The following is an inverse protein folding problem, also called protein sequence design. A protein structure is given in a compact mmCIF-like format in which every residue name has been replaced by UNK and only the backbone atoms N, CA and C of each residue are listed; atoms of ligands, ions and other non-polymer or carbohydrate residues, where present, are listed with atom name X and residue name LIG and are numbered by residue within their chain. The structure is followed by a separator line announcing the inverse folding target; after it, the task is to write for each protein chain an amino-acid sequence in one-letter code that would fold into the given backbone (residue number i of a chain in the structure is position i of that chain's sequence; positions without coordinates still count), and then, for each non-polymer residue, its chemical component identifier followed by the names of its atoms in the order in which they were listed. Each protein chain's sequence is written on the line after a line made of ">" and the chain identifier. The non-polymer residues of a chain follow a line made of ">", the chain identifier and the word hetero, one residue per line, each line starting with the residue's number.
data_IF_870687116160
#
_entry.id   IF_870687116160
#
_cell.length_a   1.000
_cell.length_b   1.000
_cell.length_c   1.000
_cell.angle_alpha   90.00
_cell.angle_beta   90.00
_cell.angle_gamma   90.00
#
_symmetry.space_group_name_H-M   'P 1'
#
loop_
_entity.id
_entity.type
_entity.pdbx_description
1 polymer ?
#
# COMPACT_ATOMS: atom_id res chain seq x y z
N UNK A 1 12.15 -24.88 20.38
CA UNK A 1 13.91 -23.88 19.73
C UNK A 1 13.64 -24.09 18.06
N UNK A 2 13.59 -25.67 17.26
CA UNK A 2 13.29 -25.73 16.18
C UNK A 2 11.63 -24.86 15.06
N UNK A 3 10.95 -25.36 16.05
CA UNK A 3 9.48 -24.39 15.44
C UNK A 3 9.09 -23.02 15.32
N UNK A 4 9.94 -22.65 16.31
CA UNK A 4 10.27 -21.16 16.36
C UNK A 4 11.05 -20.15 15.33
N UNK A 5 12.41 -21.42 15.03
CA UNK A 5 12.86 -20.77 14.20
C UNK A 5 12.43 -21.12 12.70
N UNK A 6 11.21 -21.85 12.33
CA UNK A 6 10.54 -22.45 11.45
C UNK A 6 9.37 -21.06 11.24
N UNK A 7 8.93 -20.76 12.44
CA UNK A 7 7.80 -19.34 12.71
C UNK A 7 8.33 -18.44 11.89
N UNK A 8 9.54 -18.36 12.34
CA UNK A 8 10.55 -16.29 11.97
C UNK A 8 10.79 -16.56 10.24
N UNK A 9 10.95 -17.65 10.02
CA UNK A 9 11.65 -17.60 8.58
C UNK A 9 10.51 -17.87 7.48
N UNK A 10 8.67 -18.37 8.16
CA UNK A 10 7.89 -18.24 7.52
C UNK A 10 7.52 -16.98 7.72
N UNK A 11 7.63 -16.34 8.33
CA UNK A 11 7.65 -14.54 8.59
C UNK A 11 8.40 -13.59 7.77
N UNK A 12 9.15 -14.39 7.70
CA UNK A 12 10.05 -13.71 6.75
C UNK A 12 9.77 -13.13 5.08
N UNK A 13 9.41 -14.32 4.83
CA UNK A 13 8.76 -15.04 3.43
C UNK A 13 7.69 -13.81 3.14
N UNK A 14 6.71 -13.32 4.21
CA UNK A 14 5.42 -12.55 4.42
C UNK A 14 5.56 -11.24 5.14
N UNK A 15 6.51 -10.12 4.39
CA UNK A 15 6.70 -8.91 5.11
C UNK A 15 6.93 -9.02 6.79
N UNK A 16 7.33 -9.80 7.24
CA UNK A 16 7.50 -10.26 8.72
C UNK A 16 5.87 -10.05 9.80
N UNK A 17 5.24 -10.41 9.03
CA UNK A 17 3.94 -9.97 9.48
C UNK A 17 2.60 -10.81 8.54
N UNK A 18 1.85 -12.25 10.04
CA UNK A 18 0.92 -12.61 9.48
C UNK A 18 -0.36 -12.53 10.16
N UNK A 19 -1.50 -13.03 10.06
CA UNK A 19 -2.86 -12.83 11.03
C UNK A 19 -2.40 -14.18 11.72
N UNK A 20 -2.87 -14.51 13.06
CA UNK A 20 -2.57 -15.76 13.65
C UNK A 20 -3.60 -17.10 12.89
N UNK A 21 -4.67 -16.96 12.75
CA UNK A 21 -5.05 -17.87 11.46
C UNK A 21 -4.21 -18.64 10.29
N UNK A 22 -3.78 -17.36 9.67
CA UNK A 22 -2.95 -17.82 8.40
C UNK A 22 -1.51 -18.79 9.53
N UNK A 23 -1.04 -18.29 9.94
CA UNK A 23 0.07 -19.27 10.82
C UNK A 23 -0.28 -20.36 11.12
N UNK A 24 -1.38 -20.57 11.80
CA UNK A 24 -2.34 -21.90 11.91
C UNK A 24 -2.54 -22.72 10.76
N UNK A 25 -3.13 -21.85 9.52
CA UNK A 25 -3.16 -22.94 8.20
C UNK A 25 -2.09 -22.77 7.91
N UNK A 26 -1.09 -22.84 8.28
CA UNK A 26 0.51 -22.88 7.62
C UNK A 26 1.29 -23.65 8.87
N UNK A 27 0.65 -24.58 10.01
CA UNK A 27 0.86 -25.78 10.80
C UNK A 27 1.66 -25.11 12.26
N UNK A 28 1.53 -23.54 12.55
CA UNK A 28 2.04 -23.28 13.29
C UNK A 28 0.70 -23.20 14.71
N UNK A 29 0.95 -23.95 15.60
CA UNK A 29 0.16 -24.10 16.83
C UNK A 29 0.14 -22.36 17.68
N UNK A 30 -0.82 -22.78 18.85
CA UNK A 30 -0.96 -21.41 19.45
C UNK A 30 0.12 -21.71 20.42
N UNK A 31 0.44 -22.69 20.58
CA UNK A 31 2.03 -23.01 21.98
C UNK A 31 3.11 -22.47 20.97
N UNK A 32 3.39 -22.84 20.02
CA UNK A 32 4.27 -21.95 19.24
C UNK A 32 4.34 -20.41 18.88
N UNK A 33 3.42 -19.84 18.41
CA UNK A 33 3.48 -18.53 18.61
C UNK A 33 3.60 -17.82 19.81
N UNK A 34 2.83 -18.58 21.20
CA UNK A 34 2.90 -17.84 22.15
C UNK A 34 4.25 -18.06 22.99
N UNK A 35 5.16 -19.33 22.63
CA UNK A 35 6.24 -19.31 22.88
C UNK A 35 7.47 -18.52 22.28
N UNK A 36 7.09 -18.13 20.74
CA UNK A 36 7.79 -17.26 20.16
C UNK A 36 7.65 -15.68 20.63
N UNK A 37 6.52 -15.47 21.73
CA UNK A 37 5.91 -14.40 22.40
C UNK A 37 6.98 -14.40 23.56
N UNK A 38 6.54 -15.36 24.09
CA UNK A 38 6.95 -15.57 25.36
C UNK A 38 9.11 -15.03 25.45
N UNK A 39 9.30 -15.65 24.22
CA UNK A 39 11.26 -15.66 24.14
C UNK A 39 11.13 -13.94 23.34
N UNK A 40 10.35 -13.23 23.34
CA UNK A 40 10.50 -11.78 22.75
C UNK A 40 10.53 -11.72 21.06
N UNK A 41 10.90 -12.80 20.48
CA UNK A 41 11.14 -13.55 19.21
C UNK A 41 10.33 -12.75 18.07
N UNK A 42 8.58 -12.96 18.77
CA UNK A 42 7.48 -11.73 17.80
C UNK A 42 6.88 -11.42 18.72
N UNK A 43 6.14 -10.24 18.17
CA UNK A 43 5.49 -9.53 19.28
C UNK A 43 3.26 -9.40 19.04
N UNK A 44 2.64 -9.49 19.47
CA UNK A 44 1.31 -9.63 19.28
C UNK A 44 0.65 -7.84 19.30
N UNK A 45 -0.03 -7.83 18.02
CA UNK A 45 -0.67 -6.96 17.75
C UNK A 45 -2.07 -6.66 17.79
N UNK A 46 -3.00 -6.23 17.51
CA UNK A 46 -4.56 -6.63 17.72
C UNK A 46 -4.92 -7.86 18.19
N UNK A 47 -4.36 -8.34 19.03
CA UNK A 47 -4.80 -9.75 19.68
C UNK A 47 -4.23 -10.75 18.56
N UNK A 48 -5.18 -10.76 17.25
CA UNK A 48 -4.72 -11.55 16.30
C UNK A 48 -3.61 -11.75 15.47
N UNK A 49 -2.81 -10.67 15.25
CA UNK A 49 -1.78 -9.97 14.07
C UNK A 49 -0.09 -10.82 15.39
N UNK A 50 0.77 -11.35 14.75
CA UNK A 50 1.85 -11.51 15.02
C UNK A 50 2.71 -11.28 14.32
N UNK A 51 3.59 -10.55 14.75
CA UNK A 51 4.60 -9.27 13.64
C UNK A 51 6.40 -9.97 14.53
N UNK A 52 6.75 -10.09 13.50
CA UNK A 52 8.26 -10.24 13.86
C UNK A 52 9.53 -9.08 13.43
N UNK A 53 10.98 -8.94 14.08
CA UNK A 53 11.94 -8.27 13.62
C UNK A 53 11.82 -7.98 12.38
N UNK A 54 11.98 -6.96 12.08
CA UNK A 54 12.37 -6.34 10.19
C UNK A 54 10.82 -6.09 9.59
N UNK A 55 9.81 -6.18 10.59
CA UNK A 55 8.34 -5.57 10.13
C UNK A 55 8.42 -4.57 9.48
N UNK A 56 8.50 -3.90 8.30
CA UNK A 56 7.46 -2.59 7.98
C UNK A 56 6.68 -1.66 8.91
N UNK A 57 7.62 -0.41 8.97
CA UNK A 57 6.67 0.27 10.79
C UNK A 57 5.07 0.55 10.23
N UNK A 58 5.14 1.23 8.82
CA UNK A 58 4.08 1.24 8.12
C UNK A 58 2.38 0.26 8.07
N UNK A 59 3.40 -0.84 7.83
CA UNK A 59 2.09 -2.10 7.61
C UNK A 59 1.73 -2.10 9.41
N UNK A 60 2.83 -2.16 10.27
CA UNK A 60 2.58 -2.15 11.93
C UNK A 60 1.29 -1.21 12.09
N UNK A 61 1.68 0.21 11.88
CA UNK A 61 0.58 0.88 12.12
C UNK A 61 -0.42 0.81 11.58
N UNK A 62 -0.34 0.34 9.85
CA UNK A 62 -1.87 0.67 9.65
C UNK A 62 -2.85 -0.59 10.28
N UNK A 63 -2.29 -1.83 10.61
CA UNK A 63 -2.83 -3.11 11.28
C UNK A 63 -3.35 -2.93 12.77
N UNK A 64 -2.48 -1.91 13.43
CA UNK A 64 -2.73 -0.98 14.66
C UNK A 64 -4.28 0.26 14.56
N UNK A 65 -4.02 0.32 13.50
CA UNK A 65 -5.49 0.82 13.24
C UNK A 65 -6.26 -0.03 12.62
N UNK A 66 -6.47 -0.53 12.67
CA UNK A 66 -7.07 -2.05 11.89
C UNK A 66 -7.61 -2.06 10.89
N UNK A 67 -6.49 -1.30 9.74
CA UNK A 67 -6.87 -1.21 8.54
C UNK A 67 -5.56 -1.93 7.79
N UNK A 68 -5.27 -1.84 6.24
CA UNK A 68 -4.05 -2.01 5.62
C UNK A 68 -3.52 -0.40 4.82
N UNK A 69 -2.21 -0.86 4.67
CA UNK A 69 -1.46 0.11 4.01
C UNK A 69 -1.79 0.23 2.77
N UNK A 70 -1.83 2.09 2.30
CA UNK A 70 -2.41 2.02 1.08
C UNK A 70 -1.90 3.42 0.40
N UNK A 71 -2.76 4.30 -0.82
CA UNK A 71 -2.07 5.14 -1.37
C UNK A 71 -0.92 5.66 -1.31
N UNK A 72 -0.06 6.67 -0.84
CA UNK A 72 1.55 7.03 -0.95
C UNK A 72 2.05 5.81 -0.10
N UNK A 73 1.48 5.59 0.77
CA UNK A 73 2.40 4.97 1.45
C UNK A 73 2.81 3.18 0.87
N UNK A 74 1.72 2.88 0.54
CA UNK A 74 1.86 1.74 -1.17
C UNK A 74 2.86 1.75 -2.15
N UNK A 75 2.89 3.22 -2.78
CA UNK A 75 3.21 3.85 -3.70
C UNK A 75 5.09 3.44 -3.18
N UNK A 76 5.46 4.78 -2.36
CA UNK A 76 6.80 4.25 -1.52
C UNK A 76 7.20 2.34 -1.24
N UNK A 77 6.57 2.37 -0.74
CA UNK A 77 7.16 1.07 -0.45
C UNK A 77 7.37 0.25 -1.71
N UNK A 78 6.77 0.49 -2.72
CA UNK A 78 6.88 -0.19 -4.08
C UNK A 78 7.90 0.07 -4.88
N UNK A 79 8.80 0.89 -4.05
CA UNK A 79 10.21 1.95 -4.55
C UNK A 79 9.34 3.04 -6.00
N UNK A 80 7.70 2.89 -6.05
CA UNK A 80 7.43 3.73 -6.70
C UNK A 80 7.66 5.21 -6.39
N UNK A 81 8.07 6.82 -7.10
CA UNK A 81 7.78 7.78 -7.13
C UNK A 81 6.65 8.33 -6.31
N UNK A 82 6.88 9.05 -5.25
CA UNK A 82 5.91 9.10 -4.36
C UNK A 82 5.94 10.58 -3.60
N UNK A 83 5.20 11.45 -3.37
CA UNK A 83 5.94 12.83 -2.96
C UNK A 83 6.07 12.87 -1.51
N UNK A 84 6.82 13.48 -0.75
CA UNK A 84 7.15 13.69 0.84
C UNK A 84 5.79 13.55 1.30
N UNK A 85 5.61 13.05 2.37
CA UNK A 85 4.64 12.65 3.09
C UNK A 85 5.34 11.69 4.50
N UNK A 86 4.45 12.54 5.76
CA UNK A 86 4.71 11.91 7.14
C UNK A 86 3.58 11.56 7.77
N UNK A 87 2.44 11.10 7.28
CA UNK A 87 1.28 10.19 7.92
C UNK A 87 1.61 8.98 6.70
N UNK A 88 1.08 7.71 7.70
CA UNK A 88 1.28 6.56 6.94
C UNK A 88 -0.45 6.24 6.41
N UNK A 89 -0.36 6.45 5.25
CA UNK A 89 -1.82 6.10 4.72
C UNK A 89 -2.72 4.86 4.38
N UNK A 90 -3.59 4.06 5.23
CA UNK A 90 -4.20 3.78 5.64
C UNK A 90 -5.83 3.14 5.09
N UNK A 91 -5.63 2.45 4.48
CA UNK A 91 -7.27 2.09 4.44
C UNK A 91 -8.25 1.40 5.51
N UNK A 92 -9.13 1.76 5.69
CA UNK A 92 -10.04 1.82 6.92
C UNK A 92 -10.71 1.18 6.18
N UNK A 93 -11.76 -0.07 6.93
CA UNK A 93 -13.44 -0.90 7.12
C UNK A 93 -14.25 0.10 7.11
N UNK A 94 -15.20 0.16 6.28
CA UNK A 94 -16.48 0.81 6.99
C UNK A 94 -16.85 1.08 8.19
N UNK A 95 -16.72 -0.47 8.66
CA UNK A 95 -17.07 -0.26 10.37
C UNK A 95 -16.51 0.46 11.52
N UNK A 96 -14.80 0.60 11.17
CA UNK A 96 -13.89 1.28 12.03
C UNK A 96 -14.40 2.49 12.69
N UNK A 97 -15.08 2.83 13.65
CA UNK A 97 -15.66 3.94 14.48
C UNK A 97 -15.08 4.51 14.83
N UNK A 98 -13.67 3.79 15.38
CA UNK A 98 -12.74 4.65 16.84
C UNK A 98 -11.26 3.81 16.32
N UNK A 99 -10.49 4.64 15.98
CA UNK A 99 -9.04 4.43 15.59
C UNK A 99 -8.03 5.95 16.01
N UNK A 100 -6.76 5.82 16.09
CA UNK A 100 -6.08 6.66 16.49
C UNK A 100 -5.59 7.28 15.33
N UNK A 101 -5.59 8.28 15.47
CA UNK A 101 -5.61 9.35 13.81
C UNK A 101 -4.18 9.82 13.64
N UNK A 102 -3.02 9.73 15.14
CA UNK A 102 -1.59 10.90 14.95
C UNK A 102 -1.48 9.62 14.39
N UNK A 103 -0.63 11.15 13.16
CA UNK A 103 0.15 10.09 12.07
C UNK A 103 -0.18 9.51 10.67
N UNK A 104 -1.64 9.55 10.85
CA UNK A 104 -2.25 8.62 10.06
C UNK A 104 -3.23 9.40 9.25
N UNK A 105 -3.12 8.94 7.51
CA UNK A 105 -4.04 9.64 6.52
C UNK A 105 -5.12 8.62 6.47
N UNK A 106 -6.21 8.75 7.17
CA UNK A 106 -7.27 7.19 6.77
C UNK A 106 -8.18 7.85 5.04
N UNK A 107 -8.04 6.35 4.80
CA UNK A 107 -8.87 5.91 3.47
C UNK A 107 -9.75 5.47 3.83
N UNK A 108 -11.18 5.75 2.75
CA UNK A 108 -12.33 4.79 3.18
C UNK A 108 -12.89 4.46 1.45
N UNK A 109 -13.46 3.49 1.13
CA UNK A 109 -14.34 3.44 -0.62
C UNK A 109 -14.15 1.60 -1.09
N UNK A 110 -14.51 2.19 -2.14
CA UNK A 110 -14.82 0.49 -2.63
C UNK A 110 -13.58 0.41 -3.76
N UNK A 111 -12.73 -0.74 -3.35
CA UNK A 111 -11.69 -0.57 -3.97
C UNK A 111 -12.17 -1.45 -5.20
N UNK A 112 -11.29 -1.10 -6.40
CA UNK A 112 -11.66 -1.73 -7.62
C UNK A 112 -11.47 -3.10 -7.70
N UNK A 113 -10.59 -3.16 -6.74
CA UNK A 113 -9.68 -5.11 -6.84
C UNK A 113 -10.12 -5.88 -5.39
N UNK A 114 -10.25 -6.76 -5.66
CA UNK A 114 -11.00 -7.87 -4.62
C UNK A 114 -9.63 -7.50 -3.75
N UNK A 115 -9.51 -8.08 -2.33
CA UNK A 115 -8.56 -8.56 -1.58
C UNK A 115 -8.87 -9.70 -0.42
N UNK A 116 -7.35 -10.37 -0.59
CA UNK A 116 -7.66 -11.23 0.77
C UNK A 116 -7.68 -10.83 1.65
N UNK A 117 -8.36 -11.53 2.70
CA UNK A 117 -8.87 -11.41 3.77
C UNK A 117 -7.92 -10.56 5.51
N UNK A 118 -6.61 -11.33 4.69
CA UNK A 118 -5.49 -10.64 5.93
C UNK A 118 -4.35 -10.22 5.12
N UNK A 119 -4.73 -9.37 4.03
CA UNK A 119 -3.83 -8.33 3.10
C UNK A 119 -3.68 -7.58 4.17
N UNK A 120 -2.14 -7.27 4.32
CA UNK A 120 -1.33 -5.78 5.18
C UNK A 120 -1.40 -4.69 4.25
N UNK A 121 -1.31 -4.71 2.92
CA UNK A 121 -1.69 -4.04 2.15
C UNK A 121 -2.54 -3.59 1.10
N UNK A 122 -2.98 -2.94 0.64
CA UNK A 122 -4.23 -2.99 -0.74
C UNK A 122 -3.05 -3.50 -2.19
N UNK A 123 -3.69 -3.69 -2.77
CA UNK A 123 -3.36 -4.22 -4.55
C UNK A 123 -2.82 -2.88 -5.09
N UNK A 124 -2.19 -2.63 -5.69
CA UNK A 124 -1.37 -1.47 -6.22
C UNK A 124 -2.83 -0.69 -7.03
N UNK A 125 -4.04 -1.46 -7.86
CA UNK A 125 -4.77 -0.48 -8.24
C UNK A 125 -5.45 0.01 -6.94
N UNK A 126 -5.72 -0.22 -6.26
CA UNK A 126 -6.44 -0.09 -5.17
C UNK A 126 -5.93 1.30 -4.66
N UNK A 127 -4.46 1.68 -4.51
CA UNK A 127 -4.23 2.19 -3.72
C UNK A 127 -3.61 3.68 -4.77
N UNK A 128 -3.72 3.49 -6.35
CA UNK A 128 -3.46 4.65 -7.26
C UNK A 128 -4.79 5.02 -6.98
N UNK A 129 -6.18 4.34 -6.94
CA UNK A 129 -7.61 5.01 -6.53
C UNK A 129 -7.68 6.32 -5.30
N UNK A 130 -6.79 5.41 -4.54
CA UNK A 130 -6.80 6.79 -2.97
C UNK A 130 -6.00 7.72 -3.21
N UNK A 131 -4.44 7.88 -4.58
CA UNK A 131 -3.64 8.74 -4.67
C UNK A 131 -4.51 9.33 -5.44
N UNK A 132 -5.43 8.92 -6.58
CA UNK A 132 -6.07 10.24 -7.63
C UNK A 132 -7.23 10.47 -6.58
N UNK A 133 -7.48 10.66 -5.61
CA UNK A 133 -8.70 11.43 -4.42
C UNK A 133 -7.71 12.25 -3.74
N UNK A 134 -6.30 11.67 -2.86
CA UNK A 134 -5.56 11.75 -1.77
C UNK A 134 -5.21 13.37 -2.24
N UNK A 135 -4.30 13.06 -3.26
CA UNK A 135 -2.99 14.16 -3.31
C UNK A 135 -2.93 15.09 -5.15
N UNK A 136 -2.58 15.85 -4.59
CA UNK A 136 -2.56 17.25 -5.87
C UNK A 136 -2.47 15.98 -7.25
N UNK A 137 -3.58 16.96 -7.77
CA UNK A 137 -3.27 15.80 -9.45
C UNK A 137 -2.23 15.62 -10.38
N UNK A 138 -1.08 16.38 -10.36
CA UNK A 138 0.19 16.49 -10.97
C UNK A 138 1.03 15.14 -10.18
N UNK A 139 0.92 15.37 -8.55
CA UNK A 139 1.76 14.58 -7.57
C UNK A 139 0.77 13.04 -8.06
N UNK A 140 -0.36 12.77 -7.99
CA UNK A 140 -0.64 11.75 -8.32
C UNK A 140 -0.50 11.00 -9.89
N UNK A 141 -0.36 12.06 -10.73
CA UNK A 141 -0.31 11.46 -12.27
C UNK A 141 1.12 10.91 -12.34
N UNK A 142 2.39 11.46 -11.06
CA UNK A 142 3.59 11.22 -11.31
C UNK A 142 3.37 9.90 -10.23
N UNK A 143 2.85 9.81 -9.57
CA UNK A 143 2.82 8.27 -9.15
C UNK A 143 2.55 7.28 -10.02
N UNK A 144 0.79 7.55 -10.65
CA UNK A 144 0.61 6.74 -11.91
C UNK A 144 1.80 6.60 -13.02
N UNK A 145 1.88 7.36 -13.01
CA UNK A 145 3.45 6.97 -14.47
C UNK A 145 4.54 6.18 -13.72
N UNK A 146 4.79 6.80 -12.89
CA UNK A 146 5.50 5.94 -11.94
C UNK A 146 5.60 4.25 -11.89
N UNK A 147 4.16 3.74 -11.36
CA UNK A 147 3.74 2.63 -11.56
C UNK A 147 3.67 2.07 -12.91
N UNK A 148 3.32 2.72 -14.26
CA UNK A 148 3.73 2.04 -15.44
C UNK A 148 4.91 2.01 -15.56
N UNK A 149 5.53 2.49 -15.41
CA UNK A 149 7.30 2.13 -15.68
C UNK A 149 7.99 0.78 -14.89
N UNK A 150 7.75 0.84 -13.47
CA UNK A 150 8.47 0.29 -12.28
C UNK A 150 7.54 -1.30 -12.60
N UNK A 151 6.29 -1.24 -12.72
CA UNK A 151 5.72 -2.90 -12.32
C UNK A 151 5.52 -3.48 -13.80
N UNK A 152 4.57 -4.20 -13.95
CA UNK A 152 3.64 -4.63 -15.21
C UNK A 152 2.37 -3.77 -15.62
N UNK A 153 1.90 -3.25 -14.78
CA UNK A 153 0.65 -2.47 -15.63
C UNK A 153 0.84 -1.57 -16.63
N UNK A 154 0.27 -1.40 -17.50
CA UNK A 154 -0.07 -1.15 -18.26
C UNK A 154 -1.63 0.23 -18.94
N UNK A 155 -1.05 0.76 -19.78
CA UNK A 155 -2.30 2.15 -19.98
C UNK A 155 -3.52 1.06 -20.46
N UNK A 156 -3.51 0.03 -21.43
CA UNK A 156 -4.75 -0.98 -21.35
C UNK A 156 -5.58 -1.52 -20.32
N UNK A 157 -4.61 -1.83 -19.05
CA UNK A 157 -5.33 -2.36 -17.77
C UNK A 157 -5.62 -0.93 -17.01
N UNK A 158 -4.98 -0.32 -17.11
CA UNK A 158 -5.71 1.24 -15.98
C UNK A 158 -7.03 1.62 -16.61
N UNK A 159 -7.17 1.19 -18.33
CA UNK A 159 -8.29 2.03 -18.75
C UNK A 159 -9.51 0.91 -18.74
N UNK A 160 -9.03 -0.25 -18.45
CA UNK A 160 -10.20 -1.58 -18.32
C UNK A 160 -10.36 -1.55 -16.75
N UNK A 161 -10.28 -0.73 -15.82
CA UNK A 161 -10.51 -0.94 -14.52
C UNK A 161 -11.58 -0.21 -14.49
N UNK A 162 -12.77 -0.56 -13.73
CA UNK A 162 -14.43 0.00 -13.15
C UNK A 162 -13.85 1.09 -12.18
N UNK A 163 -13.19 2.47 -13.10
CA UNK A 163 -12.62 3.45 -11.41
C UNK A 163 -14.10 4.43 -11.20
N UNK A 164 -14.42 4.02 -10.09
CA UNK A 164 -15.78 4.86 -9.56
C UNK A 164 -15.45 6.30 -9.08
N UNK A 165 -14.68 7.01 -9.45
CA UNK A 165 -13.98 8.28 -9.19
C UNK A 165 -13.55 8.86 -10.68
N UNK A 166 -14.05 10.21 -11.18
CA UNK A 166 -13.75 10.55 -11.58
C UNK A 166 -12.17 11.00 -12.40
N UNK A 167 -11.81 11.32 -11.29
CA UNK A 167 -10.27 11.68 -11.19
C UNK A 167 -9.21 10.87 -11.57
N UNK A 168 -9.67 9.34 -10.57
CA UNK A 168 -8.93 8.25 -11.50
C UNK A 168 -8.92 7.67 -12.81
N UNK A 169 -10.29 8.23 -13.24
CA UNK A 169 -10.44 7.81 -15.01
C UNK A 169 -9.77 9.27 -15.37
N UNK A 170 -9.66 10.15 -15.40
CA UNK A 170 -8.77 11.31 -15.68
C UNK A 170 -7.52 10.75 -15.62
N UNK A 171 -6.60 10.39 -14.35
CA UNK A 171 -5.73 10.18 -14.56
C UNK A 171 -5.07 8.88 -15.26
N UNK A 172 -6.03 7.72 -14.85
CA UNK A 172 -6.02 6.64 -16.06
C UNK A 172 -5.87 7.04 -17.29
N UNK A 173 -6.68 8.02 -18.15
CA UNK A 173 -6.28 8.27 -19.48
C UNK A 173 -5.88 9.32 -19.71
N UNK A 174 -5.07 10.10 -18.75
CA UNK A 174 -3.75 10.87 -19.10
C UNK A 174 -2.64 10.30 -18.77
N UNK A 175 -2.25 9.22 -18.12
CA UNK A 175 -0.80 8.99 -17.53
C UNK A 175 -0.74 8.09 -18.72
N UNK A 176 0.87 8.04 -18.92
CA UNK A 176 1.97 7.50 -19.98
C UNK A 176 3.26 6.96 -19.42
N UNK A 177 3.79 6.67 -19.99
CA UNK A 177 4.98 5.52 -19.74
C UNK A 177 6.47 6.89 -20.16
N UNK A 178 5.86 7.51 -20.99
CA UNK A 178 6.78 8.70 -21.50
C UNK A 178 8.11 9.55 -20.72
N UNK A 179 6.99 9.83 -19.31
CA UNK A 179 7.84 10.72 -18.69
C UNK A 179 9.12 9.68 -18.00
N UNK A 180 10.34 10.16 -17.85
CA UNK A 180 11.23 8.75 -16.92
C UNK A 180 11.03 9.29 -15.86
N UNK A 181 10.92 10.45 -14.98
CA UNK A 181 10.76 10.86 -13.63
C UNK A 181 9.30 11.56 -13.11
N UNK A 182 9.47 11.25 -12.27
CA UNK A 182 8.55 12.35 -11.48
C UNK A 182 8.54 14.21 -11.21
N UNK A 183 9.61 14.21 -11.52
CA UNK A 183 10.10 15.83 -11.57
C UNK A 183 9.89 16.28 -13.34
N UNK A 184 10.06 15.30 -14.12
CA UNK A 184 9.88 15.45 -15.33
C UNK A 184 8.20 15.40 -15.69
N UNK A 185 7.37 14.36 -15.19
CA UNK A 185 6.05 15.05 -15.38
C UNK A 185 5.29 16.24 -14.82
N UNK A 186 6.37 17.22 -13.79
CA UNK A 186 6.17 18.51 -13.07
C UNK A 186 6.36 19.17 -14.67
N UNK A 187 7.85 19.13 -14.96
CA UNK A 187 7.80 20.26 -16.10
C UNK A 187 7.38 19.86 -17.15
N UNK A 188 7.16 19.02 -17.62
CA UNK A 188 6.53 18.74 -19.00
C UNK A 188 4.93 18.92 -19.00
N UNK A 189 4.48 18.83 -17.74
CA UNK A 189 3.23 19.35 -17.59
C UNK A 189 3.30 21.29 -17.41
N UNK A 190 4.07 21.63 -16.82
CA UNK A 190 4.35 23.23 -16.52
C UNK A 190 5.06 23.68 -17.88
N UNK A 191 5.76 23.14 -18.68
CA UNK A 191 5.58 23.76 -20.39
C UNK A 191 4.55 23.79 -20.98
N UNK A 192 4.04 22.85 -21.08
CA UNK A 192 2.30 22.67 -21.40
C UNK A 192 1.48 23.69 -20.87
N UNK A 193 1.67 23.52 -19.78
CA UNK A 193 0.41 24.94 -19.44
C UNK A 193 0.67 26.36 -19.65
N UNK A 194 2.11 26.61 -20.07
CA UNK A 194 2.34 27.61 -21.02
C UNK A 194 2.09 27.47 -22.00
N UNK A 195 1.28 27.09 -22.95
CA UNK A 195 1.13 26.41 -24.55
C UNK A 195 2.72 26.15 -25.54
N UNK A 196 3.19 25.40 -24.62
CA UNK A 196 4.47 25.10 -25.56
C UNK A 196 4.54 23.72 -25.77
N UNK A 197 4.31 23.32 -26.98
CA UNK A 197 4.31 21.75 -27.59
C UNK A 197 5.52 20.74 -27.40
N UNK A 198 5.60 20.29 -25.92
CA UNK A 198 6.45 19.39 -25.72
C UNK A 198 6.50 18.31 -26.67
N UNK A 199 7.17 17.84 -27.67
CA UNK A 199 7.68 16.00 -27.79
C UNK A 199 8.36 15.61 -26.97
N UNK A 200 8.00 14.58 -26.46
CA UNK A 200 9.03 13.83 -25.71
C UNK A 200 9.56 12.41 -26.65
#
# INVERSE_FOLDING_TARGET
>A
MARTTQLLHWLSTRDHVAHSTEARAAGFSKYDMSEAVSAGLIRRVRRSWIVAPGADSGIVTAINAGGRLTCVSVAARRGLWAPPHDEVHVALPRSAARFDSAGLRAHWGHAPMPMTRHAVAEPLINALLHVATCIPRLDALAVWESALRKTSLTTDMLGRVQWHSSRARELAAAASVLADSGLETHVVHGIRGMGVACRQ
#
